data_IF_941341250660
#
_entry.id   IF_941341250660
#
_cell.length_a   1.000
_cell.length_b   1.000
_cell.length_c   1.000
_cell.angle_alpha   90.00
_cell.angle_beta   90.00
_cell.angle_gamma   90.00
#
_symmetry.space_group_name_H-M   'P 1'
#
loop_
_entity.id
_entity.type
_entity.pdbx_description
1 polymer ?
#
# COMPACT_ATOMS: atom_id res chain seq x y z
N UNK A 1 4.47 -73.80 22.79
CA UNK A 1 3.57 -74.01 22.29
C UNK A 1 3.46 -74.05 20.61
N UNK A 2 3.55 -75.29 19.58
CA UNK A 2 3.55 -75.17 18.39
C UNK A 2 2.58 -75.76 18.01
N UNK A 3 2.16 -76.84 16.72
CA UNK A 3 1.12 -77.18 15.92
C UNK A 3 0.16 -76.48 15.50
N UNK A 4 -0.35 -76.06 14.89
CA UNK A 4 -0.17 -76.63 12.93
C UNK A 4 -0.50 -75.84 11.88
N UNK A 5 -0.36 -76.16 10.59
CA UNK A 5 -0.31 -75.39 9.57
C UNK A 5 -1.71 -75.92 8.34
N UNK A 6 -1.61 -75.20 7.78
CA UNK A 6 -2.14 -75.36 5.79
C UNK A 6 -3.46 -75.65 5.20
N UNK A 7 -3.88 -75.06 4.36
CA UNK A 7 -4.52 -75.11 2.71
C UNK A 7 -5.40 -74.64 2.44
N UNK A 8 -5.08 -74.05 0.82
CA UNK A 8 -4.55 -74.58 -0.26
C UNK A 8 -5.76 -74.61 -1.38
N UNK A 9 -5.83 -73.65 -2.20
CA UNK A 9 -6.08 -74.14 -3.44
C UNK A 9 -6.43 -72.28 -4.34
N UNK A 10 -5.58 -73.04 -4.97
CA UNK A 10 -5.59 -72.56 -7.07
C UNK A 10 -5.94 -71.24 -7.20
N UNK A 11 -5.25 -70.50 -8.27
CA UNK A 11 -4.99 -69.80 -9.70
C UNK A 11 -6.02 -70.56 -11.10
N UNK A 12 -6.64 -70.00 -11.78
CA UNK A 12 -5.97 -69.87 -12.62
C UNK A 12 -6.02 -68.11 -13.53
N UNK A 13 -5.37 -67.82 -14.09
CA UNK A 13 -4.78 -67.01 -15.88
C UNK A 13 -6.11 -67.10 -16.35
N UNK A 14 -6.24 -65.92 -16.92
CA UNK A 14 -6.74 -65.71 -18.66
C UNK A 14 -7.04 -63.96 -18.81
N UNK A 15 -5.70 -63.56 -19.30
CA UNK A 15 -6.27 -62.51 -21.02
C UNK A 15 -7.59 -61.60 -20.62
N UNK A 16 -7.15 -60.01 -20.84
CA UNK A 16 -7.65 -59.00 -21.42
C UNK A 16 -8.17 -59.30 -23.00
N UNK A 17 -9.15 -58.42 -23.26
CA UNK A 17 -8.44 -57.33 -24.42
C UNK A 17 -9.40 -55.75 -24.07
N UNK A 18 -7.92 -54.75 -24.54
CA UNK A 18 -8.39 -53.78 -25.14
C UNK A 18 -10.20 -53.26 -25.85
N UNK A 19 -10.47 -52.02 -25.28
CA UNK A 19 -11.63 -51.16 -26.21
C UNK A 19 -11.35 -49.86 -26.13
N UNK A 20 -11.01 -49.49 -27.58
CA UNK A 20 -10.86 -48.12 -28.00
C UNK A 20 -12.05 -47.53 -27.85
N UNK A 21 -12.88 -46.10 -27.71
CA UNK A 21 -14.05 -45.45 -28.14
C UNK A 21 -13.03 -44.03 -28.64
N UNK A 22 -13.68 -43.63 -29.71
CA UNK A 22 -13.53 -42.13 -30.56
C UNK A 22 -14.93 -41.53 -30.46
N UNK A 23 -14.66 -40.53 -30.64
CA UNK A 23 -14.95 -39.05 -30.41
C UNK A 23 -16.05 -39.12 -31.80
N UNK A 24 -17.56 -38.40 -31.30
CA UNK A 24 -18.44 -37.68 -32.04
C UNK A 24 -18.36 -36.60 -32.35
N UNK A 25 -18.17 -35.92 -33.25
CA UNK A 25 -18.44 -34.77 -34.22
C UNK A 25 -19.87 -34.71 -34.18
N UNK A 26 -20.53 -33.47 -33.91
CA UNK A 26 -22.18 -33.41 -34.30
C UNK A 26 -21.93 -32.31 -35.24
N UNK A 27 -22.11 -31.93 -36.94
CA UNK A 27 -22.64 -30.89 -37.62
C UNK A 27 -23.72 -30.45 -37.28
N UNK A 28 -23.80 -28.96 -37.51
CA UNK A 28 -25.29 -28.48 -37.80
C UNK A 28 -26.76 -28.56 -38.58
N UNK A 29 -27.45 -28.91 -38.71
CA UNK A 29 -28.33 -28.29 -39.94
C UNK A 29 -29.25 -26.50 -39.45
N UNK A 30 -29.21 -26.41 -41.14
CA UNK A 30 -30.15 -24.60 -40.47
C UNK A 30 -31.34 -25.44 -40.71
N UNK A 31 -32.57 -24.82 -39.98
CA UNK A 31 -34.19 -23.92 -40.88
C UNK A 31 -34.50 -22.84 -40.23
N UNK A 32 -35.56 -22.00 -40.93
CA UNK A 32 -35.93 -20.95 -40.77
C UNK A 32 -37.83 -20.63 -40.25
N UNK A 33 -37.82 -20.05 -40.00
CA UNK A 33 -39.24 -19.27 -39.88
C UNK A 33 -39.04 -18.26 -38.58
N UNK A 34 -39.88 -17.40 -38.39
CA UNK A 34 -40.76 -16.14 -38.73
C UNK A 34 -41.61 -15.84 -37.61
N UNK A 35 -42.06 -14.70 -37.26
CA UNK A 35 -42.48 -13.67 -36.26
C UNK A 35 -44.13 -14.02 -36.32
N UNK A 36 -44.67 -13.77 -35.58
CA UNK A 36 -46.23 -12.94 -35.35
C UNK A 36 -45.74 -11.87 -34.84
N UNK A 37 -46.49 -10.99 -35.35
CA UNK A 37 -46.88 -9.04 -34.74
C UNK A 37 -48.46 -9.63 -34.31
N UNK A 38 -48.71 -8.42 -32.90
CA UNK A 38 -49.55 -8.25 -32.97
C UNK A 38 -50.09 -6.71 -32.54
N UNK A 39 -50.85 -6.21 -32.93
CA UNK A 39 -51.20 -4.59 -32.86
C UNK A 39 -52.06 -4.28 -31.90
N UNK A 40 -51.98 -3.23 -30.97
CA UNK A 40 -52.49 -2.51 -30.31
C UNK A 40 -54.00 -2.29 -29.95
N UNK A 41 -54.92 -2.56 -29.19
CA UNK A 41 -56.01 -1.03 -29.13
C UNK A 41 -56.26 -0.16 -28.60
N UNK A 42 -55.91 1.00 -29.14
CA UNK A 42 -56.38 2.56 -28.18
C UNK A 42 -57.64 2.50 -27.35
N UNK A 43 -57.70 2.81 -26.16
CA UNK A 43 -57.77 3.81 -25.34
C UNK A 43 -57.53 5.58 -25.04
N UNK A 44 -58.72 6.49 -25.58
CA UNK A 44 -58.62 7.78 -25.67
C UNK A 44 -59.19 8.42 -24.34
N UNK A 45 -58.24 9.08 -23.84
CA UNK A 45 -59.02 10.49 -23.13
C UNK A 45 -57.72 11.78 -23.13
N UNK A 46 -58.60 13.13 -23.36
CA UNK A 46 -57.99 14.40 -23.58
C UNK A 46 -58.15 14.67 -22.11
N UNK A 47 -56.25 15.75 -21.99
CA UNK A 47 -56.03 16.92 -21.71
C UNK A 47 -57.35 18.31 -21.12
N UNK A 48 -56.36 18.66 -20.01
CA UNK A 48 -56.31 20.26 -20.65
C UNK A 48 -54.66 20.47 -20.09
N UNK A 49 -53.88 21.29 -20.77
CA UNK A 49 -52.96 21.99 -21.09
C UNK A 49 -52.58 22.85 -19.89
N UNK A 50 -51.67 23.00 -19.18
CA UNK A 50 -50.32 24.10 -19.39
C UNK A 50 -49.27 23.74 -19.61
N UNK A 51 -48.73 24.91 -20.14
CA UNK A 51 -46.95 25.15 -20.52
C UNK A 51 -46.12 25.33 -19.78
N UNK A 52 -44.84 24.55 -20.26
CA UNK A 52 -43.68 24.25 -20.12
C UNK A 52 -42.96 25.54 -20.01
N UNK A 53 -41.63 25.72 -19.64
CA UNK A 53 -40.50 25.58 -20.21
C UNK A 53 -39.28 24.99 -19.43
N UNK A 54 -38.84 23.53 -20.26
CA UNK A 54 -38.02 22.89 -20.09
C UNK A 54 -36.91 23.14 -18.84
N UNK A 55 -36.35 22.05 -18.13
CA UNK A 55 -34.94 21.54 -17.43
C UNK A 55 -34.15 20.64 -18.21
N UNK A 56 -32.73 20.93 -17.94
CA UNK A 56 -31.68 20.08 -18.15
C UNK A 56 -30.72 19.54 -17.69
N UNK A 57 -30.63 18.65 -16.35
CA UNK A 57 -29.30 18.40 -15.77
C UNK A 57 -29.22 16.80 -16.22
N UNK A 58 -28.76 15.84 -16.91
CA UNK A 58 -29.03 14.55 -15.89
C UNK A 58 -27.71 14.01 -17.16
N UNK A 59 -26.92 13.00 -16.38
CA UNK A 59 -25.55 12.09 -16.75
C UNK A 59 -26.00 11.52 -17.87
N UNK A 60 -24.67 10.97 -18.35
CA UNK A 60 -24.52 9.51 -19.31
C UNK A 60 -23.05 8.74 -18.94
N UNK A 61 -23.79 7.55 -18.68
CA UNK A 61 -22.33 6.39 -18.35
C UNK A 61 -21.79 6.09 -19.09
N UNK A 62 -20.22 5.82 -19.16
CA UNK A 62 -19.09 5.37 -19.87
C UNK A 62 -19.10 3.88 -20.48
N UNK A 63 -19.57 3.20 -21.58
CA UNK A 63 -18.84 1.95 -22.14
C UNK A 63 -18.08 2.40 -23.56
N UNK A 64 -16.59 1.67 -23.65
CA UNK A 64 -16.20 1.77 -24.83
C UNK A 64 -17.08 0.29 -25.41
N UNK A 65 -16.48 0.17 -26.56
CA UNK A 65 -15.95 -0.98 -27.48
C UNK A 65 -14.67 -1.00 -28.00
N UNK A 66 -14.17 -1.72 -28.13
CA UNK A 66 -12.84 -1.40 -28.62
C UNK A 66 -12.01 -1.07 -30.49
N UNK A 67 -11.58 -0.42 -30.87
CA UNK A 67 -11.18 -0.24 -31.81
C UNK A 67 -10.42 -1.08 -32.39
N UNK A 68 -10.65 -1.83 -33.76
CA UNK A 68 -9.05 -2.44 -34.49
C UNK A 68 -9.61 -1.51 -35.78
N UNK A 69 -8.21 -1.01 -36.17
CA UNK A 69 -7.33 -0.31 -37.23
C UNK A 69 -7.62 0.78 -38.10
N UNK A 70 -6.02 1.46 -38.03
CA UNK A 70 -5.64 2.02 -39.09
C UNK A 70 -6.40 3.43 -39.36
N UNK A 71 -4.94 4.06 -38.93
CA UNK A 71 -4.36 6.10 -39.23
C UNK A 71 -4.96 5.78 -40.52
N UNK A 72 -4.96 7.43 -40.78
CA UNK A 72 -4.25 8.39 -41.56
C UNK A 72 -3.76 9.48 -40.95
N UNK A 73 -2.61 10.09 -42.25
CA UNK A 73 -1.53 11.48 -41.99
C UNK A 73 -1.86 12.04 -42.74
N UNK A 74 -1.88 13.33 -41.71
CA UNK A 74 -1.26 14.49 -41.73
C UNK A 74 -1.94 15.91 -41.68
N UNK A 75 -0.89 16.46 -40.79
CA UNK A 75 -0.42 17.52 -40.81
C UNK A 75 -0.94 18.86 -41.19
N UNK A 76 -0.80 19.70 -40.18
CA UNK A 76 -1.13 21.09 -40.30
C UNK A 76 -2.29 21.84 -40.22
N UNK A 77 -2.76 22.90 -38.98
CA UNK A 77 -2.98 24.01 -39.43
C UNK A 77 -3.22 24.45 -37.68
N UNK A 78 -3.26 25.22 -37.46
CA UNK A 78 -3.12 25.92 -36.12
C UNK A 78 -4.76 26.87 -36.13
N UNK A 79 -5.62 26.88 -35.04
CA UNK A 79 -6.38 27.83 -34.46
C UNK A 79 -6.80 27.69 -32.75
N UNK A 80 -6.36 28.77 -31.93
CA UNK A 80 -6.92 29.29 -31.10
C UNK A 80 -7.63 28.71 -29.99
N UNK A 81 -6.90 28.74 -28.84
CA UNK A 81 -7.51 28.39 -27.55
C UNK A 81 -7.85 29.82 -26.59
N UNK A 82 -8.65 30.44 -26.55
CA UNK A 82 -8.82 31.65 -25.67
C UNK A 82 -8.77 31.11 -24.08
N UNK A 83 -7.34 31.61 -23.38
CA UNK A 83 -7.43 31.18 -22.33
C UNK A 83 -8.00 32.42 -21.48
N UNK A 84 -8.69 32.71 -20.68
CA UNK A 84 -8.84 33.22 -19.54
C UNK A 84 -7.97 34.12 -18.49
N UNK A 85 -7.64 35.36 -18.71
CA UNK A 85 -6.81 36.18 -17.97
C UNK A 85 -6.99 35.89 -16.55
N UNK A 86 -5.97 36.08 -15.50
CA UNK A 86 -6.02 36.38 -14.53
C UNK A 86 -5.22 37.81 -13.65
N UNK A 87 -6.41 38.98 -14.06
CA UNK A 87 -6.03 40.35 -13.46
C UNK A 87 -4.64 40.34 -12.78
N UNK A 88 -3.73 40.74 -12.11
CA UNK A 88 -2.80 41.23 -11.53
C UNK A 88 -2.28 42.89 -11.80
N UNK A 89 -2.43 43.73 -10.66
CA UNK A 89 -2.28 44.88 -11.19
C UNK A 89 -0.77 45.24 -11.07
N UNK A 90 -0.57 46.59 -11.97
CA UNK A 90 0.46 46.71 -12.49
C UNK A 90 1.70 47.37 -10.77
N UNK A 91 2.67 47.07 -11.21
CA UNK A 91 3.72 47.75 -10.26
C UNK A 91 4.97 48.47 -11.15
N UNK A 92 4.82 49.63 -11.07
CA UNK A 92 5.70 51.14 -11.71
C UNK A 92 7.14 50.24 -11.60
N UNK A 93 7.64 50.32 -13.02
CA UNK A 93 9.46 49.79 -13.04
C UNK A 93 10.26 51.04 -11.97
N UNK A 94 10.83 50.66 -11.34
CA UNK A 94 11.97 51.35 -11.20
C UNK A 94 13.26 50.42 -11.56
N UNK A 95 14.34 51.42 -11.24
CA UNK A 95 15.49 50.94 -12.01
C UNK A 95 16.84 50.19 -11.81
N UNK A 96 16.92 49.41 -12.65
CA UNK A 96 17.92 48.32 -12.49
C UNK A 96 19.57 48.53 -12.17
N UNK A 97 19.33 47.88 -10.86
CA UNK A 97 20.39 47.54 -10.19
C UNK A 97 20.81 45.79 -10.84
N UNK A 98 21.91 45.98 -11.68
CA UNK A 98 22.47 44.76 -11.50
C UNK A 98 22.89 43.86 -10.62
N UNK A 99 22.11 42.82 -10.46
CA UNK A 99 22.02 41.41 -9.51
C UNK A 99 22.77 40.48 -10.59
N UNK A 100 23.77 40.12 -10.66
CA UNK A 100 24.24 38.93 -11.33
C UNK A 100 23.27 37.36 -11.05
N UNK A 101 23.31 36.45 -12.01
CA UNK A 101 23.06 35.37 -11.54
C UNK A 101 23.30 34.83 -10.31
N UNK A 102 22.54 34.64 -9.34
CA UNK A 102 22.90 34.15 -8.32
C UNK A 102 22.44 32.61 -8.80
N UNK A 103 23.22 31.69 -9.32
CA UNK A 103 22.97 30.56 -8.93
C UNK A 103 23.16 30.22 -8.17
N UNK A 104 22.18 29.55 -7.09
CA UNK A 104 21.98 29.19 -6.03
C UNK A 104 22.54 27.78 -6.43
N UNK A 105 23.72 27.29 -6.20
CA UNK A 105 24.80 26.18 -6.77
C UNK A 105 23.58 25.26 -5.81
N UNK A 106 22.75 24.43 -6.17
CA UNK A 106 21.67 23.58 -5.80
C UNK A 106 22.66 22.08 -5.21
N UNK A 107 22.91 22.34 -4.20
CA UNK A 107 24.11 21.40 -3.86
C UNK A 107 23.14 19.82 -3.90
N UNK A 108 23.56 19.39 -4.99
CA UNK A 108 23.03 17.79 -5.18
C UNK A 108 23.19 16.98 -4.26
N UNK A 109 22.34 16.40 -2.95
CA UNK A 109 22.79 15.50 -2.13
C UNK A 109 23.71 14.48 -2.49
N UNK A 110 24.07 13.96 -3.88
CA UNK A 110 24.74 12.39 -4.51
C UNK A 110 25.86 13.22 -5.24
N UNK A 111 27.17 12.74 -5.32
CA UNK A 111 27.90 13.37 -6.35
C UNK A 111 27.97 12.58 -7.22
N UNK A 112 27.55 11.37 -7.48
CA UNK A 112 27.95 10.41 -8.70
C UNK A 112 26.38 10.97 -10.04
N UNK A 113 27.05 11.47 -11.09
CA UNK A 113 26.74 12.31 -11.98
C UNK A 113 26.05 10.67 -12.63
N UNK A 114 26.51 10.00 -12.82
CA UNK A 114 25.97 8.69 -13.40
C UNK A 114 24.49 7.91 -13.09
N UNK A 115 24.56 8.07 -11.70
CA UNK A 115 23.71 7.60 -10.63
C UNK A 115 22.64 8.59 -11.02
N UNK A 116 22.91 10.10 -10.76
CA UNK A 116 21.92 10.63 -10.80
C UNK A 116 21.18 10.62 -12.05
N UNK A 117 21.56 10.53 -13.00
CA UNK A 117 21.34 10.62 -14.50
C UNK A 117 20.29 9.04 -14.81
N UNK A 118 20.74 8.20 -13.96
CA UNK A 118 19.79 7.01 -14.15
C UNK A 118 18.33 7.16 -13.37
N UNK A 119 18.77 8.00 -12.26
CA UNK A 119 17.66 8.96 -11.10
C UNK A 119 16.15 9.42 -11.68
N UNK A 120 17.29 10.70 -12.68
CA UNK A 120 16.29 11.87 -13.31
C UNK A 120 15.85 10.86 -14.83
N UNK A 121 16.40 9.89 -15.36
CA UNK A 121 15.38 8.97 -16.17
C UNK A 121 14.13 8.53 -16.10
N UNK A 122 14.60 7.59 -14.68
CA UNK A 122 13.61 7.30 -14.39
C UNK A 122 12.37 7.94 -13.50
N UNK A 123 12.67 9.24 -12.75
CA UNK A 123 11.62 9.82 -12.91
C UNK A 123 10.84 10.38 -14.13
N UNK A 124 11.75 10.50 -15.01
CA UNK A 124 10.65 11.45 -16.33
C UNK A 124 10.13 10.45 -16.69
N UNK A 125 10.13 9.12 -16.47
CA UNK A 125 9.38 7.93 -16.98
C UNK A 125 8.56 7.47 -16.60
N UNK A 126 8.73 7.79 -14.90
CA UNK A 126 7.36 7.57 -14.01
C UNK A 126 7.43 6.27 -13.47
N UNK A 127 8.75 5.75 -13.33
CA UNK A 127 9.43 4.43 -12.92
C UNK A 127 9.35 4.61 -11.29
N UNK A 128 9.80 5.97 -11.20
CA UNK A 128 10.38 6.16 -9.78
C UNK A 128 10.17 7.71 -9.36
N UNK A 129 8.97 8.32 -8.61
CA UNK A 129 8.34 10.11 -8.86
C UNK A 129 9.22 10.12 -7.57
N UNK A 130 10.15 10.00 -6.43
CA UNK A 130 10.14 9.88 -5.41
C UNK A 130 11.76 9.96 -4.78
N UNK A 131 12.78 9.29 -6.14
CA UNK A 131 13.79 8.75 -5.56
C UNK A 131 14.88 10.18 -5.99
N UNK A 132 14.66 10.73 -7.48
CA UNK A 132 15.65 11.78 -8.04
C UNK A 132 14.96 13.07 -6.85
N UNK A 133 14.03 13.25 -6.57
CA UNK A 133 13.90 14.46 -5.49
C UNK A 133 14.35 13.97 -4.47
N UNK A 134 14.71 12.70 -3.35
CA UNK A 134 15.69 12.71 -2.62
C UNK A 134 17.48 12.86 -2.37
N UNK A 135 17.95 11.98 -4.11
CA UNK A 135 18.67 12.58 -4.85
C UNK A 135 19.55 14.16 -5.15
N UNK A 136 18.18 14.41 -5.46
CA UNK A 136 18.52 16.12 -6.02
C UNK A 136 18.41 17.18 -5.16
N UNK A 137 17.35 17.24 -4.14
CA UNK A 137 17.03 18.22 -3.04
C UNK A 137 16.72 17.94 -2.05
N UNK A 138 16.91 16.71 -1.54
CA UNK A 138 16.99 16.44 -0.28
C UNK A 138 15.45 16.18 0.35
N UNK A 139 14.96 15.85 -0.54
CA UNK A 139 13.24 16.79 -0.14
C UNK A 139 11.94 15.29 -0.48
N UNK A 140 11.44 15.09 0.40
CA UNK A 140 10.45 14.27 0.06
C UNK A 140 8.65 14.18 0.51
N UNK A 141 7.61 14.40 -0.51
CA UNK A 141 6.52 14.88 0.39
C UNK A 141 5.21 14.11 0.28
N UNK A 142 4.51 14.12 1.07
CA UNK A 142 3.26 13.40 1.07
C UNK A 142 2.00 14.58 1.27
N UNK A 143 1.47 15.08 0.85
CA UNK A 143 0.35 16.36 1.27
C UNK A 143 -0.97 15.57 1.39
N UNK A 144 -1.41 14.99 1.57
CA UNK A 144 -2.86 14.44 1.60
C UNK A 144 -3.00 13.24 2.65
N UNK A 145 -4.01 13.30 3.91
CA UNK A 145 -4.12 11.68 4.07
C UNK A 145 -5.39 11.71 4.60
N UNK A 146 -6.04 10.27 4.63
CA UNK A 146 -7.12 9.76 5.17
C UNK A 146 -7.40 8.95 6.31
N UNK A 147 -6.39 9.48 7.29
CA UNK A 147 -6.52 9.64 8.71
C UNK A 147 -7.51 10.22 9.42
N UNK A 148 -8.21 9.93 10.68
CA UNK A 148 -8.80 10.69 11.28
C UNK A 148 -8.31 11.16 12.55
N UNK A 149 -8.36 12.14 12.74
CA UNK A 149 -7.46 13.20 13.63
C UNK A 149 -7.95 12.80 15.39
N UNK A 150 -8.84 12.49 15.41
CA UNK A 150 -9.87 11.98 16.61
C UNK A 150 -9.05 10.59 16.88
N UNK A 151 -9.15 9.73 15.86
CA UNK A 151 -8.86 8.43 16.60
C UNK A 151 -7.00 7.89 16.32
N UNK A 152 -6.77 8.18 17.29
CA UNK A 152 -5.26 7.79 18.27
C UNK A 152 -5.13 6.07 18.04
N UNK A 153 -6.04 5.47 17.90
CA UNK A 153 -5.82 3.49 17.32
C UNK A 153 -4.99 3.47 16.35
N UNK A 154 -4.72 4.17 14.90
CA UNK A 154 -3.95 3.84 14.53
C UNK A 154 -3.05 5.19 14.53
N UNK A 155 -1.48 5.14 14.18
CA UNK A 155 -0.34 5.53 14.41
C UNK A 155 -0.36 6.14 12.77
N UNK A 156 -0.29 7.79 12.38
CA UNK A 156 -0.12 8.34 11.06
C UNK A 156 1.22 7.93 9.96
N UNK A 157 0.59 7.32 8.83
CA UNK A 157 1.04 6.77 7.66
C UNK A 157 2.37 7.24 7.87
N UNK A 158 2.59 9.04 7.70
CA UNK A 158 3.87 9.36 7.91
C UNK A 158 5.05 8.88 9.16
N UNK A 159 4.79 8.57 10.33
CA UNK A 159 5.23 7.79 10.95
C UNK A 159 5.77 6.02 10.79
N UNK A 160 4.69 5.85 10.72
CA UNK A 160 4.73 4.29 10.39
C UNK A 160 5.53 3.82 9.15
N UNK A 161 5.68 4.23 8.42
CA UNK A 161 6.81 4.01 7.07
C UNK A 161 7.87 5.35 7.03
N UNK A 162 7.90 6.02 8.36
CA UNK A 162 9.59 6.91 8.13
C UNK A 162 10.79 5.92 8.39
N UNK A 163 10.69 4.77 9.04
CA UNK A 163 11.53 4.01 9.45
C UNK A 163 12.39 3.13 7.68
N UNK A 164 11.05 2.41 6.94
CA UNK A 164 11.25 2.75 5.63
C UNK A 164 12.33 3.64 5.03
N UNK A 165 11.62 5.14 5.34
CA UNK A 165 12.02 5.99 4.46
C UNK A 165 13.65 6.02 4.80
N UNK A 166 13.72 6.08 5.90
CA UNK A 166 15.28 6.76 6.99
C UNK A 166 15.99 5.61 6.14
N UNK A 167 15.67 4.17 6.18
CA UNK A 167 17.17 3.09 5.48
C UNK A 167 17.01 3.57 4.05
N UNK A 168 16.23 3.75 3.40
CA UNK A 168 16.30 4.01 1.56
C UNK A 168 17.10 5.83 1.64
N UNK A 169 16.61 6.48 2.58
CA UNK A 169 18.17 7.48 3.10
C UNK A 169 19.48 6.70 2.95
N UNK A 170 19.74 5.89 3.86
CA UNK A 170 20.85 5.35 3.80
C UNK A 170 21.42 4.75 2.93
N UNK A 171 20.56 4.26 2.17
CA UNK A 171 20.80 3.28 0.35
C UNK A 171 21.40 4.83 -0.47
N UNK A 172 20.53 5.57 -0.55
CA UNK A 172 20.56 6.52 -1.63
C UNK A 172 21.92 7.56 -1.17
N UNK A 173 21.78 8.25 0.11
CA UNK A 173 22.83 9.25 0.43
C UNK A 173 24.32 8.58 1.06
N UNK A 174 24.07 7.38 1.28
CA UNK A 174 25.18 6.60 2.23
C UNK A 174 25.15 6.89 3.33
N UNK A 175 26.01 5.97 3.94
CA UNK A 175 25.87 5.86 5.79
C UNK A 175 27.08 6.81 5.90
N UNK A 176 26.75 7.26 7.71
CA UNK A 176 27.89 7.89 7.89
C UNK A 176 29.34 7.46 8.80
N UNK A 177 30.02 7.33 7.29
CA UNK A 177 31.28 6.60 7.68
C UNK A 177 32.32 7.75 8.25
N UNK A 178 32.32 7.36 9.29
CA UNK A 178 33.59 8.15 10.11
C UNK A 178 32.78 9.60 11.05
N UNK A 179 32.98 9.19 11.86
CA UNK A 179 31.81 10.81 12.79
C UNK A 179 32.32 11.85 12.91
N UNK A 180 33.11 12.79 11.39
CA UNK A 180 32.99 13.89 11.39
C UNK A 180 32.44 14.58 10.27
N UNK A 181 31.54 13.60 9.69
CA UNK A 181 30.42 14.41 8.48
C UNK A 181 29.35 14.17 9.40
N UNK A 182 28.79 14.71 9.36
CA UNK A 182 26.71 14.15 9.38
C UNK A 182 26.18 13.70 8.77
N UNK A 183 25.40 12.52 7.99
CA UNK A 183 24.75 12.51 7.35
C UNK A 183 23.73 13.87 6.92
N UNK A 184 23.58 14.07 5.66
CA UNK A 184 22.60 14.74 5.62
C UNK A 184 20.82 14.61 5.62
N UNK A 185 20.40 15.47 6.16
CA UNK A 185 18.89 15.00 6.68
C UNK A 185 18.23 15.04 5.37
N UNK A 186 17.23 14.73 5.41
CA UNK A 186 15.92 14.59 3.93
C UNK A 186 15.01 15.36 5.28
N UNK A 187 15.07 16.85 4.27
CA UNK A 187 13.30 17.30 4.79
C UNK A 187 12.09 16.14 4.05
N UNK A 188 11.05 16.55 4.69
CA UNK A 188 10.03 15.58 4.89
C UNK A 188 8.81 15.91 4.89
N UNK A 189 7.80 16.88 4.00
CA UNK A 189 6.55 17.45 4.50
C UNK A 189 5.60 16.44 3.92
N UNK A 190 5.29 16.07 5.29
CA UNK A 190 3.86 14.81 5.35
C UNK A 190 3.01 15.12 6.67
N UNK A 191 1.71 15.36 6.21
CA UNK A 191 0.34 15.42 6.55
C UNK A 191 0.78 13.83 7.85
N UNK A 192 0.49 14.84 9.07
CA UNK A 192 -0.41 13.89 10.34
C UNK A 192 -1.00 14.54 10.82
N UNK A 193 -1.68 14.19 11.83
CA UNK A 193 -2.95 14.63 12.84
C UNK A 193 -2.06 15.66 13.78
N UNK A 194 -2.08 17.04 14.09
CA UNK A 194 -1.10 17.97 14.32
C UNK A 194 0.25 18.61 13.85
N UNK A 195 -0.16 18.68 12.65
CA UNK A 195 1.29 18.67 11.76
C UNK A 195 1.00 20.33 10.42
N UNK A 196 1.25 21.46 11.29
CA UNK A 196 0.56 22.27 9.83
C UNK A 196 1.20 22.58 8.84
N UNK A 197 2.40 21.54 8.66
CA UNK A 197 2.93 21.67 7.45
C UNK A 197 3.90 22.92 7.49
N UNK A 198 4.33 23.64 8.32
CA UNK A 198 4.84 25.46 8.57
C UNK A 198 6.20 25.12 8.04
N UNK A 199 7.41 23.95 8.70
CA UNK A 199 8.23 23.70 8.11
C UNK A 199 8.52 22.05 7.91
N UNK A 200 9.45 21.43 7.26
CA UNK A 200 9.60 20.03 6.99
C UNK A 200 10.35 19.36 8.61
N UNK A 201 9.84 17.79 9.16
CA UNK A 201 10.61 17.50 9.31
C UNK A 201 11.78 16.66 9.06
N UNK A 202 12.80 16.84 9.63
CA UNK A 202 14.11 16.50 9.38
C UNK A 202 14.86 15.06 9.43
N UNK A 203 14.52 14.80 8.75
CA UNK A 203 14.50 12.68 8.92
C UNK A 203 16.11 12.29 8.54
N UNK A 204 16.98 12.26 9.69
CA UNK A 204 18.29 11.27 8.86
C UNK A 204 18.02 9.97 9.09
N UNK A 205 19.42 9.56 8.04
CA UNK A 205 19.10 8.05 7.42
C UNK A 205 19.08 7.41 8.53
N UNK A 206 18.55 6.25 8.94
CA UNK A 206 18.99 5.09 9.56
C UNK A 206 19.37 3.51 9.43
N UNK A 207 20.89 3.11 9.17
CA UNK A 207 21.41 2.60 9.39
C UNK A 207 20.90 1.16 9.31
N UNK A 208 21.07 0.25 8.24
CA UNK A 208 20.29 -1.44 7.79
C UNK A 208 21.60 -1.98 8.25
N UNK A 209 21.27 -3.08 8.67
CA UNK A 209 22.05 -4.55 8.14
C UNK A 209 21.91 -5.27 7.05
N UNK A 210 22.53 -4.99 5.91
CA UNK A 210 22.47 -5.85 4.72
C UNK A 210 23.59 -7.02 4.58
N UNK A 211 22.89 -8.86 4.33
CA UNK A 211 23.55 -9.70 3.98
C UNK A 211 24.15 -9.52 3.15
N UNK A 212 25.63 -9.60 3.36
CA UNK A 212 27.08 -9.24 2.78
C UNK A 212 27.40 -7.97 2.72
N UNK A 213 26.85 -7.05 3.55
CA UNK A 213 27.34 -5.83 3.51
C UNK A 213 26.87 -4.97 3.11
N UNK A 214 26.88 -3.24 2.78
CA UNK A 214 25.95 -2.76 2.31
C UNK A 214 26.46 -2.23 0.55
N UNK A 215 25.55 -2.65 0.17
CA UNK A 215 25.59 -2.00 -1.72
C UNK A 215 26.00 -0.88 -1.78
N UNK A 216 27.04 -0.49 -3.15
CA UNK A 216 26.63 0.42 -3.75
C UNK A 216 25.45 0.62 -5.13
N UNK A 217 25.36 1.64 -5.10
CA UNK A 217 24.45 2.01 -6.22
C UNK A 217 24.60 1.72 -7.73
N UNK A 218 25.71 2.06 -7.88
CA UNK A 218 26.23 1.37 -8.96
C UNK A 218 26.25 -0.57 -9.14
N UNK A 219 26.33 -0.95 -7.90
CA UNK A 219 26.59 -2.46 -8.29
C UNK A 219 24.79 -2.43 -8.28
N UNK A 220 24.09 -2.43 -7.67
CA UNK A 220 22.32 -1.92 -7.89
C UNK A 220 21.98 -2.00 -8.79
N UNK A 221 22.47 -0.64 -9.86
CA UNK A 221 21.68 -0.04 -10.57
C UNK A 221 22.20 -0.03 -11.93
N UNK A 222 23.28 -0.39 -12.14
CA UNK A 222 23.98 -0.51 -13.74
C UNK A 222 24.77 -2.01 -14.00
N UNK A 223 24.71 -2.92 -13.14
CA UNK A 223 24.77 -4.63 -12.72
C UNK A 223 24.04 -5.38 -13.08
N UNK A 224 24.02 -6.31 -14.63
CA UNK A 224 22.71 -6.70 -14.89
C UNK A 224 23.42 -8.46 -14.52
N UNK A 225 24.44 -8.83 -13.99
CA UNK A 225 24.55 -10.04 -13.80
C UNK A 225 23.15 -10.67 -12.71
N UNK A 226 22.61 -11.95 -12.74
CA UNK A 226 21.49 -12.89 -12.58
C UNK A 226 21.88 -12.64 -10.49
N UNK A 227 23.22 -12.68 -10.41
CA UNK A 227 23.62 -12.84 -9.20
C UNK A 227 23.44 -11.18 -8.11
N UNK A 228 23.41 -10.25 -8.89
CA UNK A 228 22.80 -8.96 -8.34
C UNK A 228 21.19 -9.53 -7.59
N UNK A 229 20.64 -10.01 -8.71
CA UNK A 229 19.02 -9.79 -8.20
C UNK A 229 18.75 -10.39 -6.87
N UNK A 230 19.58 -11.35 -6.12
CA UNK A 230 19.13 -11.71 -4.94
C UNK A 230 20.01 -10.56 -4.12
N UNK A 231 20.70 -10.05 -4.41
CA UNK A 231 21.20 -8.45 -3.72
C UNK A 231 20.37 -7.32 -3.52
N UNK A 232 19.94 -7.37 -4.51
CA UNK A 232 18.63 -6.15 -4.63
C UNK A 232 17.38 -6.75 -3.96
N UNK A 233 17.29 -7.80 -3.94
CA UNK A 233 16.08 -8.43 -2.64
C UNK A 233 16.50 -8.39 -1.39
N UNK A 234 17.76 -8.72 -1.11
CA UNK A 234 18.03 -8.47 0.47
C UNK A 234 18.02 -7.27 0.74
N UNK A 235 18.85 -6.38 -0.13
CA UNK A 235 18.64 -4.79 0.33
C UNK A 235 16.87 -4.38 0.09
N UNK A 236 16.33 -4.99 -0.40
CA UNK A 236 14.51 -4.66 -0.45
C UNK A 236 14.42 -4.41 0.98
N UNK A 237 14.29 -6.29 1.38
CA UNK A 237 13.78 -6.88 2.43
C UNK A 237 14.42 -6.25 4.08
N UNK A 238 15.84 -5.73 3.26
CA UNK A 238 16.54 -5.00 4.80
C UNK A 238 15.89 -3.79 5.18
N UNK A 239 15.45 -2.65 3.68
CA UNK A 239 14.88 -1.54 3.99
C UNK A 239 13.69 -1.79 4.90
N UNK A 240 12.47 -3.10 4.83
CA UNK A 240 11.82 -2.95 5.49
C UNK A 240 11.56 -3.78 7.04
N UNK A 241 12.93 -4.11 6.77
CA UNK A 241 13.69 -5.04 8.65
C UNK A 241 12.74 -6.64 8.24
N UNK A 242 13.11 -7.05 7.05
CA UNK A 242 12.03 -7.98 7.18
C UNK A 242 13.27 -9.22 6.25
N UNK A 243 14.64 -9.34 6.65
CA UNK A 243 15.46 -10.07 6.05
C UNK A 243 15.17 -11.53 6.94
N UNK A 244 14.88 -11.86 7.79
CA UNK A 244 14.10 -13.09 8.56
C UNK A 244 13.07 -13.84 7.93
N UNK A 245 12.57 -12.96 7.12
CA UNK A 245 11.32 -13.68 6.20
C UNK A 245 11.30 -13.64 4.83
N UNK A 246 12.25 -13.86 4.32
CA UNK A 246 13.12 -14.17 2.91
C UNK A 246 12.22 -15.27 2.67
N UNK A 247 12.53 -16.36 2.86
CA UNK A 247 12.06 -17.82 2.42
C UNK A 247 10.78 -17.76 2.21
N UNK A 248 10.08 -17.86 3.44
CA UNK A 248 8.58 -17.54 2.92
C UNK A 248 7.93 -16.32 2.39
N UNK A 249 8.58 -15.14 2.27
CA UNK A 249 8.15 -14.88 1.38
C UNK A 249 8.29 -14.90 -0.51
N UNK A 250 9.85 -15.54 -0.85
CA UNK A 250 9.78 -16.14 -1.71
C UNK A 250 9.26 -17.26 -2.73
N UNK A 251 8.28 -18.02 -1.76
CA UNK A 251 7.71 -18.96 -1.49
C UNK A 251 6.37 -18.88 -2.21
N UNK A 252 6.05 -17.21 -2.15
CA UNK A 252 4.79 -16.78 -2.33
C UNK A 252 4.53 -16.28 -4.25
N UNK A 253 3.63 -16.64 -4.88
CA UNK A 253 2.88 -16.19 -5.84
C UNK A 253 3.32 -14.51 -6.32
N UNK A 254 3.21 -14.33 -7.28
CA UNK A 254 3.12 -12.97 -7.50
C UNK A 254 1.70 -12.63 -8.01
N UNK A 255 0.87 -11.57 -7.49
CA UNK A 255 1.36 -10.61 -6.55
C UNK A 255 1.75 -10.63 -5.33
N UNK A 256 0.84 -11.48 -4.27
CA UNK A 256 1.06 -12.25 -3.20
C UNK A 256 1.74 -11.60 -2.10
N UNK A 257 3.25 -11.87 -2.56
CA UNK A 257 4.18 -11.44 -1.89
C UNK A 257 4.66 -10.19 -1.53
N UNK A 258 4.31 -9.65 -2.43
CA UNK A 258 4.55 -8.01 -2.32
C UNK A 258 3.37 -7.53 -1.03
N UNK A 259 1.83 -7.65 -1.38
CA UNK A 259 1.30 -7.75 -0.11
C UNK A 259 1.63 -8.67 1.51
N UNK A 260 1.91 -9.59 1.20
CA UNK A 260 2.49 -10.07 2.76
C UNK A 260 3.52 -9.68 3.04
N UNK A 261 4.46 -9.17 2.18
CA UNK A 261 5.53 -8.30 2.60
C UNK A 261 5.24 -6.95 3.23
N UNK A 262 4.42 -6.09 2.59
CA UNK A 262 3.65 -5.27 3.68
C UNK A 262 2.75 -5.26 4.44
N UNK A 263 1.97 -6.20 4.86
CA UNK A 263 1.31 -6.85 5.91
C UNK A 263 2.17 -7.34 6.93
N UNK A 264 3.45 -8.00 6.92
CA UNK A 264 4.25 -8.03 7.56
C UNK A 264 4.59 -6.85 8.36
N UNK A 265 5.03 -6.23 7.87
CA UNK A 265 5.80 -4.91 8.03
C UNK A 265 4.81 -4.33 9.23
N UNK A 266 3.13 -4.00 8.29
CA UNK A 266 2.15 -3.20 9.08
C UNK A 266 1.81 -4.13 10.79
N UNK A 267 1.67 -5.18 10.46
CA UNK A 267 1.76 -6.08 11.69
C UNK A 267 2.78 -5.54 12.47
N UNK A 268 3.83 -5.73 12.26
CA UNK A 268 4.98 -5.69 12.77
C UNK A 268 4.91 -4.37 13.86
N UNK A 269 4.60 -3.24 13.07
CA UNK A 269 4.53 -2.09 13.40
C UNK A 269 3.56 -1.13 14.11
N UNK A 270 2.64 -1.90 14.13
CA UNK A 270 1.18 -1.48 14.40
C UNK A 270 0.66 -2.47 15.38
N UNK A 271 0.48 -1.93 16.47
CA UNK A 271 -0.01 -2.99 17.62
C UNK A 271 -1.80 -2.90 18.06
N UNK A 272 -2.43 -2.27 17.34
CA UNK A 272 -3.69 -1.94 17.48
C UNK A 272 -4.50 -2.83 16.03
N UNK A 273 -3.84 -3.49 15.56
CA UNK A 273 -3.66 -4.29 14.10
C UNK A 273 -4.19 -5.61 14.59
N UNK A 274 -5.75 -6.25 14.41
CA UNK A 274 -6.49 -7.40 14.78
C UNK A 274 -6.11 -8.59 13.79
N UNK A 275 -6.42 -9.51 14.32
CA UNK A 275 -7.04 -10.88 13.10
C UNK A 275 -7.86 -10.36 12.07
N UNK A 276 -8.95 -9.48 12.42
CA UNK A 276 -10.36 -9.30 11.24
C UNK A 276 -9.85 -8.29 10.37
N UNK A 277 -8.91 -7.45 11.14
CA UNK A 277 -8.15 -6.42 9.78
C UNK A 277 -6.97 -7.34 8.89
N UNK A 278 -6.40 -8.26 9.33
CA UNK A 278 -5.67 -8.88 8.25
C UNK A 278 -6.93 -9.89 7.78
N UNK A 279 -7.59 -10.59 8.37
CA UNK A 279 -8.20 -11.54 7.12
C UNK A 279 -9.35 -10.84 6.22
N UNK A 280 -9.56 -9.63 6.26
CA UNK A 280 -9.96 -8.36 5.59
C UNK A 280 -9.09 -8.11 4.74
N UNK A 281 -8.12 -8.11 4.56
CA UNK A 281 -6.64 -7.52 3.87
C UNK A 281 -6.45 -8.63 2.76
N UNK A 282 -6.11 -9.93 3.04
CA UNK A 282 -6.20 -11.15 2.57
C UNK A 282 -7.33 -11.48 1.97
N UNK A 283 -8.59 -11.71 1.93
CA UNK A 283 -10.03 -12.36 1.74
C UNK A 283 -10.21 -11.30 0.75
N UNK A 284 -9.75 -9.93 0.59
CA UNK A 284 -9.95 -8.99 -0.39
C UNK A 284 -9.27 -9.78 -1.48
N UNK A 285 -7.52 -9.30 -1.17
CA UNK A 285 -6.69 -9.29 -2.32
C UNK A 285 -7.32 -10.94 -3.28
N UNK A 286 -7.29 -11.98 -2.36
CA UNK A 286 -7.93 -13.15 -2.99
C UNK A 286 -8.99 -13.40 -3.72
N UNK A 287 -10.15 -12.78 -3.04
CA UNK A 287 -11.25 -12.31 -4.08
C UNK A 287 -11.46 -11.44 -5.17
N UNK A 288 -10.24 -10.38 -5.58
CA UNK A 288 -10.63 -9.68 -6.19
C UNK A 288 -9.70 -10.09 -7.20
N UNK A 289 -8.92 -10.92 -7.49
CA UNK A 289 -8.71 -12.44 -8.88
C UNK A 289 -10.07 -12.39 -9.54
N UNK A 290 -10.74 -12.95 -9.00
CA UNK A 290 -12.31 -13.49 -9.68
C UNK A 290 -13.37 -12.63 -9.84
N UNK A 291 -13.40 -11.53 -9.38
CA UNK A 291 -14.44 -9.98 -9.67
C UNK A 291 -14.15 -9.20 -11.19
N UNK A 292 -15.08 -9.19 -11.75
CA UNK A 292 -15.03 -7.92 -12.87
C UNK A 292 -15.48 -6.69 -12.38
N UNK A 293 -14.94 -5.76 -13.57
CA UNK A 293 -15.12 -4.55 -13.13
C UNK A 293 -16.39 -4.51 -12.77
N UNK A 294 -17.33 -4.82 -13.73
CA UNK A 294 -18.77 -4.73 -13.46
C UNK A 294 -19.31 -5.04 -12.10
N UNK A 295 -18.71 -5.80 -11.23
CA UNK A 295 -19.40 -6.43 -10.14
C UNK A 295 -18.81 -5.73 -8.95
N UNK A 296 -17.34 -5.22 -9.41
CA UNK A 296 -16.34 -3.98 -8.42
C UNK A 296 -17.30 -2.99 -8.23
N UNK A 297 -17.49 -2.38 -9.70
CA UNK A 297 -18.83 -1.00 -9.38
C UNK A 297 -19.55 -1.02 -8.43
N UNK A 298 -20.15 -2.33 -9.04
CA UNK A 298 -21.41 -2.51 -8.21
C UNK A 298 -21.58 -3.01 -6.55
N UNK A 299 -20.48 -2.86 -6.17
CA UNK A 299 -20.50 -3.31 -4.64
C UNK A 299 -20.79 -2.08 -4.14
N UNK A 300 -21.54 -2.10 -3.12
CA UNK A 300 -22.19 -1.37 -1.83
C UNK A 300 -21.78 -1.71 -0.63
N UNK A 301 -21.23 -1.62 0.03
CA UNK A 301 -20.72 -1.52 1.41
C UNK A 301 -21.90 -0.88 2.32
N UNK A 302 -22.59 -1.70 3.63
CA UNK A 302 -23.70 -1.33 4.42
C UNK A 302 -23.84 -0.01 4.99
N UNK A 303 -22.34 0.39 5.19
CA UNK A 303 -21.90 1.68 5.65
C UNK A 303 -20.24 2.06 5.44
N UNK A 304 -20.41 3.08 5.63
CA UNK A 304 -18.74 4.00 5.62
C UNK A 304 -18.15 3.97 6.81
N UNK A 305 -17.27 2.98 7.08
CA UNK A 305 -16.68 2.81 8.68
C UNK A 305 -15.51 3.50 7.98
N UNK A 306 -15.32 4.29 9.03
CA UNK A 306 -13.49 5.22 9.07
C UNK A 306 -12.22 4.28 9.60
N UNK A 307 -12.09 3.38 10.15
CA UNK A 307 -10.98 2.53 10.16
C UNK A 307 -11.06 1.46 8.65
N UNK A 308 -12.18 1.37 8.27
CA UNK A 308 -12.01 0.49 7.01
C UNK A 308 -11.06 1.51 5.80
N UNK A 309 -11.56 2.81 6.02
CA UNK A 309 -11.20 3.70 4.94
C UNK A 309 -9.48 4.01 5.54
N UNK A 310 -9.57 4.39 6.54
CA UNK A 310 -7.99 4.97 7.06
C UNK A 310 -6.75 3.04 6.84
N UNK A 311 -7.55 2.02 6.87
CA UNK A 311 -6.74 0.65 6.49
C UNK A 311 -6.21 0.66 5.05
N UNK A 312 -7.08 0.97 4.63
CA UNK A 312 -7.41 0.75 3.04
C UNK A 312 -6.52 1.63 2.64
N UNK A 313 -6.18 3.03 3.05
CA UNK A 313 -5.48 4.55 2.79
C UNK A 313 -3.81 4.31 2.88
N UNK A 314 -3.49 3.36 3.84
CA UNK A 314 -2.56 3.29 4.69
C UNK A 314 -2.18 1.91 4.07
N UNK A 315 -2.41 0.84 3.67
CA UNK A 315 -1.94 -0.06 2.64
C UNK A 315 -1.64 0.20 1.18
N UNK A 316 -2.50 1.34 0.41
CA UNK A 316 -2.07 1.82 -0.74
C UNK A 316 -0.77 2.78 -0.45
N UNK A 317 -0.63 3.90 0.36
CA UNK A 317 0.70 4.06 1.02
C UNK A 317 1.55 3.17 1.22
N UNK A 318 1.32 2.05 1.70
CA UNK A 318 2.50 1.18 1.92
C UNK A 318 3.12 0.37 0.19
N UNK A 319 1.87 0.53 -0.36
CA UNK A 319 2.13 -0.07 -2.08
C UNK A 319 3.45 1.03 -2.43
N UNK A 320 3.44 2.63 -2.11
CA UNK A 320 3.45 3.84 -3.02
C UNK A 320 5.25 3.81 -2.58
N UNK A 321 5.29 3.29 -0.65
CA UNK A 321 6.40 3.15 -0.10
C UNK A 321 7.34 1.85 -0.72
N UNK A 322 6.52 0.43 -1.18
CA UNK A 322 7.04 -0.39 -2.11
C UNK A 322 7.48 -0.07 -2.96
N UNK A 323 7.11 1.24 -3.83
CA UNK A 323 7.48 1.74 -5.10
C UNK A 323 8.71 2.15 -5.21
N UNK A 324 9.10 3.23 -3.80
CA UNK A 324 10.34 4.15 -3.26
C UNK A 324 11.30 3.01 -3.17
N UNK A 325 11.24 2.20 -2.63
CA UNK A 325 12.33 0.68 -2.06
C UNK A 325 12.42 -0.17 -2.95
N UNK A 326 11.15 -0.25 -4.28
CA UNK A 326 11.92 -1.41 -5.14
C UNK A 326 12.84 -0.45 -6.17
N UNK A 327 12.49 0.77 -6.48
CA UNK A 327 13.21 1.63 -7.26
C UNK A 327 14.90 1.61 -6.23
N UNK A 328 14.73 2.18 -5.15
CA UNK A 328 16.14 2.42 -4.70
C UNK A 328 16.98 1.24 -4.45
N UNK A 329 16.38 0.33 -4.69
CA UNK A 329 17.13 -1.32 -4.65
C UNK A 329 17.35 -1.89 -5.61
N UNK A 330 17.15 -1.19 -6.94
CA UNK A 330 17.57 -1.54 -8.38
C UNK A 330 16.18 -2.55 -8.88
N UNK A 331 15.58 -2.48 -8.17
CA UNK A 331 13.97 -3.14 -8.87
C UNK A 331 14.30 -4.36 -9.01
N UNK A 332 13.88 -5.28 -7.63
CA UNK A 332 14.34 -6.49 -7.41
C UNK A 332 12.85 -7.07 -7.92
N UNK A 333 11.54 -6.36 -8.12
CA UNK A 333 10.07 -7.04 -8.16
C UNK A 333 9.71 -6.21 -9.52
N UNK A 334 8.84 -6.49 -10.58
CA UNK A 334 8.52 -6.25 -11.61
C UNK A 334 7.18 -5.43 -10.96
N UNK A 335 7.45 -3.68 -11.60
CA UNK A 335 5.96 -3.13 -11.30
C UNK A 335 4.93 -3.68 -11.12
N UNK A 336 4.64 -4.43 -11.86
CA UNK A 336 3.10 -5.19 -12.06
C UNK A 336 3.12 -6.36 -10.69
N UNK A 337 4.12 -6.39 -10.22
CA UNK A 337 3.92 -7.43 -9.00
C UNK A 337 3.34 -6.79 -7.69
N UNK A 338 3.37 -5.52 -7.90
CA UNK A 338 2.76 -4.43 -6.32
C UNK A 338 1.74 -3.49 -6.75
N UNK A 339 1.61 -3.64 -8.07
CA UNK A 339 0.13 -2.50 -8.58
C UNK A 339 -0.84 -2.59 -7.66
N UNK A 340 -1.63 -1.80 -6.69
CA UNK A 340 -2.66 -1.41 -6.35
C UNK A 340 -4.16 -2.43 -7.09
N UNK A 341 -4.10 -2.19 -8.52
CA UNK A 341 -4.63 -2.87 -9.05
C UNK A 341 -5.06 -4.21 -9.13
N UNK A 342 -3.56 -5.20 -8.76
CA UNK A 342 -3.78 -6.29 -8.74
C UNK A 342 -4.23 -6.69 -7.50
N UNK A 343 -3.92 -6.33 -6.17
CA UNK A 343 -3.90 -6.55 -4.52
C UNK A 343 -5.47 -5.73 -3.87
N UNK A 344 -5.50 -4.98 -4.54
CA UNK A 344 -6.56 -4.26 -3.96
C UNK A 344 -7.30 -3.29 -4.11
N UNK A 345 -8.95 -3.63 -4.22
CA UNK A 345 -10.01 -2.67 -4.09
C UNK A 345 -10.92 -2.14 -3.05
N UNK A 346 -10.72 -0.65 -3.20
CA UNK A 346 -11.64 -0.35 -1.34
C UNK A 346 -12.69 -0.57 -1.29
N UNK A 347 -13.59 -0.95 -2.39
CA UNK A 347 -14.94 -1.17 -1.91
C UNK A 347 -14.80 -2.49 -1.45
N UNK A 348 -14.60 -3.50 -2.06
CA UNK A 348 -14.17 -4.97 -1.87
C UNK A 348 -13.55 -5.06 -0.51
N UNK A 349 -12.62 -4.41 -0.47
CA UNK A 349 -11.81 -4.41 1.04
C UNK A 349 -13.05 -3.67 2.09
N UNK A 350 -12.95 -2.89 1.89
CA UNK A 350 -14.36 -2.32 3.16
C UNK A 350 -15.62 -3.45 3.38
N UNK A 351 -15.95 -4.17 1.99
CA UNK A 351 -17.31 -4.87 2.35
C UNK A 351 -16.73 -6.09 3.27
N UNK A 352 -15.12 -6.25 2.90
CA UNK A 352 -14.42 -7.96 3.76
C UNK A 352 -14.47 -7.45 5.05
N UNK A 353 -13.68 -6.72 4.85
CA UNK A 353 -13.83 -5.79 6.54
C UNK A 353 -14.87 -6.01 7.53
N UNK A 354 -16.34 -5.14 6.83
CA UNK A 354 -17.40 -5.26 7.44
C UNK A 354 -17.98 -6.45 7.85
N UNK A 355 -17.93 -7.76 6.83
CA UNK A 355 -17.78 -8.76 7.40
C UNK A 355 -17.04 -9.67 8.35
N UNK A 356 -15.91 -9.06 8.10
CA UNK A 356 -14.82 -9.68 9.14
C UNK A 356 -15.17 -9.19 10.62
N UNK A 357 -15.26 -7.87 10.88
CA UNK A 357 -15.63 -7.23 11.74
C UNK A 357 -17.17 -7.67 12.68
N UNK A 358 -18.24 -8.14 11.64
CA UNK A 358 -19.38 -9.02 12.06
C UNK A 358 -18.71 -10.43 12.72
N UNK A 359 -17.94 -10.98 12.65
CA UNK A 359 -17.52 -12.31 12.70
C UNK A 359 -18.21 -13.58 11.80
N UNK A 360 -17.71 -12.76 10.44
CA UNK A 360 -18.40 -14.08 9.72
C UNK A 360 -17.26 -15.06 9.44
N UNK A 361 -17.45 -15.99 9.14
CA UNK A 361 -16.42 -17.08 8.84
C UNK A 361 -15.69 -16.99 7.68
N UNK A 362 -14.24 -17.87 7.57
CA UNK A 362 -13.29 -16.98 6.63
C UNK A 362 -13.94 -17.75 5.72
N UNK A 363 -14.38 -18.96 5.56
CA UNK A 363 -15.06 -19.59 4.26
C UNK A 363 -15.83 -18.75 3.71
N UNK A 364 -17.08 -17.38 4.50
CA UNK A 364 -17.56 -16.56 3.92
C UNK A 364 -17.08 -15.71 3.60
N UNK A 365 -16.33 -15.08 4.47
CA UNK A 365 -15.37 -14.41 3.48
C UNK A 365 -15.07 -14.38 2.10
N UNK A 366 -14.51 -15.58 1.98
CA UNK A 366 -13.99 -16.17 0.51
C UNK A 366 -14.68 -16.67 -0.28
N UNK A 367 -16.25 -16.26 0.22
CA UNK A 367 -17.03 -16.69 -0.96
C UNK A 367 -17.61 -18.28 -1.54
N UNK A 368 -17.32 -18.79 -0.30
CA UNK A 368 -17.25 -20.69 -0.07
C UNK A 368 -16.39 -21.01 -0.79
N UNK A 369 -15.40 -20.21 -1.57
CA UNK A 369 -14.02 -20.99 -2.71
C UNK A 369 -13.30 -21.98 -2.17
N UNK A 370 -13.26 -22.94 -2.18
CA UNK A 370 -12.00 -23.86 -1.56
C UNK A 370 -10.77 -23.73 -2.12
N UNK A 371 -10.25 -23.23 -2.94
CA UNK A 371 -9.03 -22.98 -3.49
C UNK A 371 -8.49 -21.86 -2.45
N UNK A 372 -9.40 -20.68 -2.46
CA UNK A 372 -8.96 -19.21 -2.24
C UNK A 372 -8.65 -19.32 -0.54
N UNK A 373 -9.57 -20.70 0.16
CA UNK A 373 -9.56 -20.75 1.60
C UNK A 373 -8.15 -21.55 2.05
N UNK A 374 -7.72 -22.39 1.18
CA UNK A 374 -6.47 -22.78 1.55
C UNK A 374 -4.92 -21.97 1.05
N UNK A 375 -5.36 -20.80 0.27
CA UNK A 375 -4.22 -19.89 0.01
C UNK A 375 -4.65 -19.10 1.21
N UNK A 376 -5.66 -18.80 1.35
CA UNK A 376 -5.66 -17.30 2.52
C UNK A 376 -5.51 -18.23 3.94
N UNK A 377 -5.29 -19.27 4.49
CA UNK A 377 -4.53 -20.20 5.32
C UNK A 377 -3.17 -20.51 5.43
N UNK A 378 -2.32 -20.52 3.81
CA UNK A 378 -1.05 -20.08 4.02
C UNK A 378 -0.65 -18.78 4.03
N UNK A 379 -0.93 -17.50 3.27
CA UNK A 379 -0.73 -16.24 3.56
C UNK A 379 -0.97 -15.50 5.04
N UNK A 380 -1.93 -16.10 5.43
CA UNK A 380 -1.95 -15.91 7.14
C UNK A 380 -1.19 -16.35 7.89
N UNK A 381 -0.52 -17.56 7.71
CA UNK A 381 0.42 -18.19 8.45
C UNK A 381 1.83 -17.45 8.18
N UNK A 382 1.82 -17.19 7.20
CA UNK A 382 3.19 -16.34 7.13
C UNK A 382 3.28 -14.96 7.66
N UNK A 383 2.39 -14.35 7.49
CA UNK A 383 2.45 -12.72 7.99
C UNK A 383 2.52 -13.61 9.83
N UNK A 384 1.61 -14.27 10.19
CA UNK A 384 1.57 -14.86 11.69
C UNK A 384 3.09 -15.02 12.45
N UNK A 385 3.37 -15.69 11.30
CA UNK A 385 4.72 -16.57 11.62
C UNK A 385 6.04 -15.96 11.67
N UNK A 386 6.16 -14.15 10.94
CA UNK A 386 6.58 -13.10 10.65
C UNK A 386 6.59 -12.42 11.97
N UNK A 387 5.44 -11.91 12.46
CA UNK A 387 5.07 -11.14 13.69
C UNK A 387 5.48 -12.15 14.71
N UNK A 388 5.00 -13.00 14.89
CA UNK A 388 5.57 -14.14 16.59
C UNK A 388 7.01 -14.20 16.24
N UNK A 389 8.02 -13.95 15.32
CA UNK A 389 9.38 -13.61 15.61
C UNK A 389 9.86 -12.48 16.25
N UNK A 390 8.95 -11.36 15.81
CA UNK A 390 9.33 -9.90 15.64
C UNK A 390 8.80 -9.82 17.42
N UNK A 391 8.04 -10.91 18.61
CA UNK A 391 7.59 -11.05 19.59
C UNK A 391 5.97 -10.27 19.50
N UNK A 392 5.52 -10.22 18.15
CA UNK A 392 4.13 -9.63 18.34
C UNK A 392 3.31 -11.22 17.76
N UNK A 393 2.14 -10.77 18.57
CA UNK A 393 0.91 -11.73 18.66
C UNK A 393 -0.34 -10.78 18.00
N UNK A 394 -0.65 -11.43 17.17
CA UNK A 394 -2.02 -10.67 16.00
C UNK A 394 -3.27 -11.25 17.34
N UNK A 395 -4.04 -10.83 17.89
CA UNK A 395 -4.77 -11.03 18.67
C UNK A 395 -6.49 -10.65 17.76
N UNK A 396 -7.09 -11.46 17.93
CA UNK A 396 -8.98 -11.25 18.07
C UNK A 396 -8.80 -10.09 18.08
N UNK A 397 -10.05 -9.17 17.99
CA UNK A 397 -10.31 -7.87 18.44
C UNK A 397 -11.13 -8.35 19.58
N UNK A 398 -10.49 -7.90 21.00
CA UNK A 398 -11.82 -7.99 22.32
C UNK A 398 -12.73 -7.04 21.94
N UNK A 399 -14.03 -7.73 21.76
CA UNK A 399 -14.93 -6.70 21.88
C UNK A 399 -14.71 -5.52 22.87
N UNK A 400 -14.91 -4.40 22.07
CA UNK A 400 -14.57 -3.54 23.07
C UNK A 400 -15.90 -3.31 23.98
N UNK A 401 -16.17 -3.57 24.76
CA UNK A 401 -17.41 -3.88 25.92
C UNK A 401 -18.10 -2.50 25.50
N UNK A 402 -19.69 -2.54 24.73
CA UNK A 402 -20.56 -1.01 24.73
C UNK A 402 -20.51 -0.61 26.35
N UNK A 403 -19.58 0.26 25.83
CA UNK A 403 -19.21 1.45 27.04
C UNK A 403 -18.49 2.61 26.33
N UNK A 404 -18.62 2.81 25.80
CA UNK A 404 -17.92 4.70 25.15
C UNK A 404 -19.51 5.98 24.98
N UNK A 405 -20.43 5.65 25.58
CA UNK A 405 -21.02 6.74 25.98
C UNK A 405 -20.71 7.15 27.50
N UNK A 406 -19.67 8.20 27.49
CA UNK A 406 -19.18 8.62 28.84
C UNK A 406 -19.26 9.83 28.73
N UNK A 407 -20.66 10.77 29.01
CA UNK A 407 -21.07 11.14 29.57
C UNK A 407 -20.02 12.60 30.56
N UNK A 408 -19.48 13.64 30.28
CA UNK A 408 -19.07 14.46 31.01
C UNK A 408 -19.66 14.98 32.39
N UNK A 409 -19.27 14.65 33.42
CA UNK A 409 -19.35 14.41 34.40
C UNK A 409 -18.20 15.34 35.46
N UNK A 410 -18.11 16.54 35.52
CA UNK A 410 -17.44 17.77 36.89
C UNK A 410 -18.06 17.07 38.10
N UNK A 411 -16.92 16.90 38.55
CA UNK A 411 -17.11 16.56 40.26
C UNK A 411 -15.91 15.80 40.98
N UNK A 412 -14.95 15.88 41.83
CA UNK A 412 -14.76 17.21 42.41
C UNK A 412 -13.50 16.25 43.46
N UNK A 413 -12.70 17.01 43.93
CA UNK A 413 -11.74 16.95 45.02
C UNK A 413 -11.98 15.86 46.14
N UNK A 414 -11.35 15.08 46.44
CA UNK A 414 -10.52 14.35 48.08
C UNK A 414 -9.37 13.44 47.99
N UNK A 415 -8.43 14.00 48.79
CA UNK A 415 -7.24 13.33 49.57
C UNK A 415 -6.85 12.14 49.69
N UNK A 416 -5.60 11.42 49.64
CA UNK A 416 -4.52 10.70 50.66
C UNK A 416 -5.49 9.71 50.62
N UNK A 417 -4.15 8.93 50.19
CA UNK A 417 -3.79 7.46 50.85
C UNK A 417 -1.96 6.79 50.52
N UNK A 418 -1.26 6.94 51.63
CA UNK A 418 0.00 6.10 51.05
C UNK A 418 -0.10 4.93 51.37
N UNK A 419 0.62 4.08 50.81
CA UNK A 419 1.77 3.53 50.96
C UNK A 419 2.31 2.19 49.97
N UNK A 420 3.88 2.10 50.63
CA UNK A 420 4.79 1.74 49.50
C UNK A 420 4.70 0.06 49.65
N UNK A 421 5.61 0.03 48.15
CA UNK A 421 5.82 -1.64 48.38
C UNK A 421 6.90 -1.69 46.86
N UNK A 422 7.94 -1.63 47.11
CA UNK A 422 8.83 -2.11 45.84
C UNK A 422 8.97 -3.76 45.87
N UNK A 423 9.21 -3.37 43.97
CA UNK A 423 10.08 -4.55 43.95
C UNK A 423 10.77 -3.77 42.17
N UNK A 424 11.66 -4.72 41.85
CA UNK A 424 12.47 -4.03 40.72
C UNK A 424 12.25 -5.11 40.23
N UNK A 425 12.30 -4.83 38.55
CA UNK A 425 13.06 -5.71 37.56
C UNK A 425 12.05 -4.86 36.24
N UNK A 426 12.92 -4.77 34.77
CA UNK A 426 14.28 -5.05 34.13
C UNK A 426 14.29 -4.27 33.19
N UNK A 427 15.46 -3.88 32.89
CA UNK A 427 15.41 -2.33 31.76
C UNK A 427 14.83 -2.59 30.06
N UNK A 428 13.74 -1.84 29.52
CA UNK A 428 13.91 -1.91 28.31
C UNK A 428 13.83 -0.73 27.56
N UNK A 429 14.43 -0.59 26.89
CA UNK A 429 15.05 0.33 25.23
C UNK A 429 14.50 1.79 25.63
N UNK A 430 15.25 2.91 25.30
CA UNK A 430 15.22 4.57 25.33
C UNK A 430 14.94 5.48 24.23
N UNK A 431 13.78 5.31 23.66
CA UNK A 431 13.17 6.05 22.61
C UNK A 431 12.13 6.88 23.03
N UNK A 432 11.39 7.76 24.53
CA UNK A 432 10.51 8.75 24.72
C UNK A 432 11.73 9.90 25.12
N UNK A 433 10.79 11.23 24.48
CA UNK A 433 10.94 12.37 25.15
C UNK A 433 12.49 13.03 24.03
N UNK A 434 11.62 13.78 23.12
CA UNK A 434 11.88 15.51 22.80
C UNK A 434 10.76 16.02 21.75
N UNK A 435 9.86 16.38 22.50
CA UNK A 435 8.82 17.42 21.76
C UNK A 435 9.80 19.08 22.25
N UNK A 436 9.48 19.77 21.53
CA UNK A 436 9.75 21.51 21.36
C UNK A 436 9.12 21.99 22.50
N UNK A 437 10.15 22.47 23.67
CA UNK A 437 9.50 24.16 24.48
C UNK A 437 10.46 24.74 23.91
N UNK A 438 9.49 26.15 23.50
CA UNK A 438 10.18 27.12 23.23
C UNK A 438 10.64 28.44 24.27
N UNK A 439 11.61 28.53 24.74
CA UNK A 439 12.13 29.87 25.02
C UNK A 439 12.46 30.22 26.58
N UNK A 440 13.76 30.44 26.90
CA UNK A 440 14.29 32.16 27.43
C UNK A 440 15.24 31.84 27.94
N UNK A 441 16.37 32.92 27.31
CA UNK A 441 17.79 33.25 28.09
C UNK A 441 17.70 33.50 29.15
N UNK A 442 18.93 32.88 29.48
CA UNK A 442 19.52 33.45 30.47
C UNK A 442 21.04 33.12 30.96
N UNK A 443 22.33 33.31 30.53
CA UNK A 443 23.65 33.22 30.73
C UNK A 443 23.57 32.95 32.30
N UNK A 444 24.26 31.72 33.07
CA UNK A 444 25.92 32.09 33.68
C UNK A 444 26.47 30.74 34.29
N UNK A 445 27.75 30.40 34.11
CA UNK A 445 28.69 30.12 34.86
C UNK A 445 28.89 28.45 35.13
N UNK A 446 29.81 27.65 34.63
CA UNK A 446 30.74 26.90 35.71
C UNK A 446 30.23 25.97 37.03
N UNK A 447 30.37 24.44 36.55
CA UNK A 447 31.17 23.92 37.50
C UNK A 447 31.47 22.71 37.31
N UNK A 448 32.66 22.02 37.15
CA UNK A 448 32.78 20.78 37.09
C UNK A 448 32.29 19.80 38.49
N UNK A 449 31.76 18.20 38.08
CA UNK A 449 32.72 16.91 38.88
C UNK A 449 32.40 15.98 38.27
#
# INVERSE_FOLDING_TARGET
>A
MCTDPESGQAVPVRTDPEWKQEVPVCTNPESKQEVPLYADPESKQEVPLYADPESKQEVSVCTHPEIQEKLPVAIDSDFKLEASVCTHPEIEQEDAMNMGPEIKQQVTMVSDTEILKVARTRHVQAESYLVHSIMSSGEIECSNTLEDELDQALPSQAFIYRPVRQRVYSLLLGSCKDGVSTCPAVKEWFVYPGNPLKHPDLVRPLPMTVPGGMPSLKMLWLNQEPEVQVRRLDTLLACFNLSSSREELQALESPLAALCCLLIYLFVQVDTLCLEDLHAFIAQALCLQGKSTAQLVNLQPDYVNSRAVQLGSLLVRGLTTLVLVNCACGCPWRTSEFMPWHVFDGKLFHQKYLQSEKGYSVEALLEQNRTRLTKFHSLKAVVCKACLRENRRIVARAHWGTHHTGRWGRQGSSSHRTDSGHSRSGQGQPWRDQGPGNRQYEHDQWRRY
#
